data_IF_951451017124
#
_entry.id   IF_951451017124
#
_cell.length_a   1.000
_cell.length_b   1.000
_cell.length_c   1.000
_cell.angle_alpha   90.00
_cell.angle_beta   90.00
_cell.angle_gamma   90.00
#
_symmetry.space_group_name_H-M   'P 1'
#
loop_
_entity.id
_entity.type
_entity.pdbx_description
1 polymer ?
#
# COMPACT_ATOMS: atom_id res chain seq x y z
N UNK A 1 7.50 0.65 16.08
CA UNK A 1 7.99 -0.26 14.79
C UNK A 1 7.35 -0.06 13.55
N UNK A 2 8.03 -0.10 12.43
CA UNK A 2 7.23 0.13 10.80
C UNK A 2 6.93 -1.00 10.34
N UNK A 3 5.72 -0.92 9.71
CA UNK A 3 5.36 -2.47 8.90
C UNK A 3 5.36 -1.44 7.56
N UNK A 4 6.23 -2.24 6.90
CA UNK A 4 7.07 -2.39 5.09
C UNK A 4 5.81 -3.31 4.52
N UNK A 5 5.06 -2.59 3.79
CA UNK A 5 4.17 -3.46 2.61
C UNK A 5 5.38 -3.61 1.23
N UNK A 6 5.85 -5.06 0.74
CA UNK A 6 6.78 -5.00 -0.20
C UNK A 6 5.94 -4.84 -1.56
N UNK A 7 6.22 -4.40 -2.57
CA UNK A 7 6.34 -4.90 -3.86
C UNK A 7 6.55 -5.58 -4.82
N UNK A 8 6.22 -5.73 -5.56
CA UNK A 8 7.07 -7.35 -6.48
C UNK A 8 8.43 -6.63 -7.33
N UNK A 9 8.66 -5.08 -6.39
CA UNK A 9 10.14 -4.46 -7.70
C UNK A 9 11.07 -4.90 -6.30
N UNK A 10 11.58 -5.84 -6.28
CA UNK A 10 13.26 -6.61 -5.52
C UNK A 10 14.15 -5.01 -5.68
N UNK A 11 14.42 -4.39 -6.53
CA UNK A 11 15.13 -3.67 -6.46
C UNK A 11 14.80 -2.19 -5.44
N UNK A 12 13.94 -1.62 -6.04
CA UNK A 12 13.41 -0.60 -5.09
C UNK A 12 13.08 -1.13 -3.39
N UNK A 13 12.67 -2.13 -3.32
CA UNK A 13 12.02 -2.62 -1.84
C UNK A 13 13.93 -2.78 -1.65
N UNK A 14 14.61 -3.19 -1.81
CA UNK A 14 16.30 -3.22 -1.29
C UNK A 14 16.65 -1.82 -1.19
N UNK A 15 16.57 -0.90 -2.08
CA UNK A 15 16.87 0.44 -1.43
C UNK A 15 16.06 0.90 -0.58
N UNK A 16 15.17 1.08 -0.08
CA UNK A 16 14.22 1.00 0.99
C UNK A 16 14.72 0.32 2.29
N UNK A 17 15.28 -0.75 2.18
CA UNK A 17 15.29 -1.88 3.20
C UNK A 17 17.05 -1.45 3.80
N UNK A 18 17.34 -1.06 3.03
CA UNK A 18 18.86 -0.48 2.94
C UNK A 18 18.98 1.00 3.87
N UNK A 19 18.07 1.45 3.68
CA UNK A 19 17.97 2.84 4.18
C UNK A 19 17.36 2.81 5.76
N UNK A 20 16.28 1.86 5.81
CA UNK A 20 16.18 1.33 7.05
C UNK A 20 17.01 1.16 8.01
N UNK A 21 17.91 -0.28 7.39
CA UNK A 21 19.03 -0.40 8.26
C UNK A 21 20.26 0.66 8.44
N UNK A 22 20.51 1.72 7.47
CA UNK A 22 21.96 2.86 8.05
C UNK A 22 21.09 3.81 8.50
N UNK A 23 19.89 3.62 9.16
CA UNK A 23 19.43 4.53 10.22
C UNK A 23 18.84 3.91 11.47
N UNK A 24 19.00 2.57 11.18
CA UNK A 24 18.20 1.79 12.58
C UNK A 24 17.46 1.97 12.89
N UNK A 25 16.42 1.78 11.90
CA UNK A 25 14.97 1.89 12.16
C UNK A 25 14.44 0.33 11.95
N UNK A 26 13.82 0.28 12.87
CA UNK A 26 13.29 -0.44 13.56
C UNK A 26 11.86 -1.03 12.52
N UNK A 27 11.75 -2.08 11.82
CA UNK A 27 10.90 -2.99 10.71
C UNK A 27 10.67 -3.85 10.50
N UNK A 28 9.17 -4.34 10.43
CA UNK A 28 8.69 -5.78 9.67
C UNK A 28 8.22 -5.87 8.43
N UNK A 29 8.40 -6.80 7.34
CA UNK A 29 7.87 -6.69 6.39
C UNK A 29 7.03 -7.95 6.09
N UNK A 30 5.77 -6.88 5.57
CA UNK A 30 4.71 -7.66 5.14
C UNK A 30 4.73 -7.77 3.65
N UNK A 31 4.11 -9.66 3.51
CA UNK A 31 3.66 -9.80 2.42
C UNK A 31 2.73 -9.24 1.91
N UNK A 32 2.83 -8.83 1.09
CA UNK A 32 1.52 -8.31 -0.04
C UNK A 32 0.63 -9.43 -0.24
N UNK A 33 0.92 -10.74 -1.59
CA UNK A 33 0.40 -11.69 -1.65
C UNK A 33 -0.28 -12.38 -0.21
N UNK A 34 -0.49 -12.04 1.04
CA UNK A 34 -1.34 -12.49 1.72
C UNK A 34 -2.36 -10.77 2.56
N UNK A 35 -2.50 -9.63 2.13
CA UNK A 35 -3.14 -8.51 2.30
C UNK A 35 -4.56 -9.29 2.16
N UNK A 36 -5.05 -9.05 3.13
CA UNK A 36 -6.75 -9.52 3.52
C UNK A 36 -7.19 -7.93 3.09
N UNK A 37 -8.73 -8.42 2.86
CA UNK A 37 -9.70 -7.26 2.73
C UNK A 37 -9.50 -6.45 4.07
N UNK A 38 -9.44 -6.79 5.42
CA UNK A 38 -9.25 -6.00 6.28
C UNK A 38 -7.77 -5.07 6.51
N UNK A 39 -6.61 -5.46 6.48
CA UNK A 39 -5.66 -5.15 5.99
C UNK A 39 -5.75 -4.04 5.24
N UNK A 40 -6.15 -3.98 4.03
CA UNK A 40 -6.41 -2.80 3.21
C UNK A 40 -7.49 -1.50 3.16
N UNK A 41 -8.72 -2.01 4.31
CA UNK A 41 -9.42 -0.86 4.73
C UNK A 41 -8.27 -0.55 5.75
N UNK A 42 -7.93 -0.82 6.83
CA UNK A 42 -7.14 -0.51 7.59
C UNK A 42 -5.97 1.11 6.80
N UNK A 43 -5.07 -0.04 5.95
CA UNK A 43 -4.12 1.17 5.50
C UNK A 43 -5.32 2.31 5.07
N UNK A 44 -6.28 1.78 4.51
CA UNK A 44 -7.27 3.15 3.72
C UNK A 44 -7.69 4.19 4.47
N UNK A 45 -7.72 3.78 5.73
CA UNK A 45 -7.99 4.48 7.14
C UNK A 45 -6.73 5.60 7.25
N UNK A 46 -5.65 5.33 6.61
CA UNK A 46 -4.42 5.66 7.33
C UNK A 46 -4.43 6.83 6.50
N UNK A 47 -5.25 7.66 5.64
CA UNK A 47 -5.06 8.81 4.94
C UNK A 47 -6.56 9.35 4.43
N UNK A 48 -6.38 10.60 4.37
CA UNK A 48 -7.86 10.95 4.13
C UNK A 48 -8.27 10.66 2.93
N UNK A 49 -7.64 10.18 1.92
CA UNK A 49 -8.30 10.02 0.31
C UNK A 49 -7.86 8.68 -0.06
N UNK A 50 -8.17 7.61 0.39
CA UNK A 50 -8.11 5.99 -0.09
C UNK A 50 -7.20 6.14 -1.18
N UNK A 51 -7.48 6.96 -2.66
CA UNK A 51 -7.20 6.88 -4.14
C UNK A 51 -5.71 7.31 -3.82
N UNK A 52 -4.87 8.04 -3.17
CA UNK A 52 -3.48 8.63 -2.99
C UNK A 52 -2.97 7.55 -2.53
N UNK A 53 -3.16 6.23 -1.85
CA UNK A 53 -2.15 5.28 -2.23
C UNK A 53 -2.28 4.17 -3.56
N UNK A 54 -2.77 4.88 -3.90
CA UNK A 54 -3.20 3.70 -5.38
C UNK A 54 -1.95 4.86 -6.57
N UNK A 55 -1.48 3.83 -7.12
CA UNK A 55 -0.12 4.07 -8.21
C UNK A 55 -1.17 5.05 -9.04
N UNK A 56 -0.17 6.04 -9.72
CA UNK A 56 -0.78 7.20 -10.61
C UNK A 56 -2.01 6.97 -11.74
N UNK A 57 -1.59 5.31 -12.28
CA UNK A 57 -2.67 4.79 -13.54
C UNK A 57 -3.86 4.47 -12.90
N UNK A 58 -3.89 4.43 -11.38
CA UNK A 58 -5.51 3.99 -11.06
C UNK A 58 -5.99 5.19 -10.54
N UNK A 59 -5.49 6.12 -10.43
CA UNK A 59 -5.79 7.86 -9.91
C UNK A 59 -7.41 8.19 -10.72
N UNK A 60 -7.08 7.37 -12.09
CA UNK A 60 -8.14 7.40 -12.86
C UNK A 60 -10.03 7.43 -12.19
N UNK A 61 -9.64 6.27 -11.26
CA UNK A 61 -11.12 5.54 -10.57
C UNK A 61 -11.53 6.57 -9.84
N UNK A 62 -10.80 8.03 -8.57
CA UNK A 62 -11.33 8.94 -8.17
C UNK A 62 -12.49 9.87 -8.77
N UNK A 63 -11.91 9.86 -10.27
CA UNK A 63 -13.06 10.34 -11.04
C UNK A 63 -14.40 9.78 -11.52
N UNK A 64 -14.54 8.39 -11.31
CA UNK A 64 -15.71 8.01 -11.19
C UNK A 64 -16.70 8.18 -9.96
N UNK A 65 -17.44 8.83 -10.16
CA UNK A 65 -18.62 9.40 -9.33
C UNK A 65 -18.99 8.14 -8.08
N UNK A 66 -19.07 6.57 -8.62
CA UNK A 66 -20.08 5.90 -8.09
C UNK A 66 -19.04 4.83 -7.37
N UNK A 67 -17.83 4.65 -7.44
CA UNK A 67 -17.30 3.66 -7.23
C UNK A 67 -17.49 3.41 -5.97
N UNK A 68 -17.85 2.35 -5.69
CA UNK A 68 -17.89 1.89 -3.81
C UNK A 68 -16.29 1.81 -3.30
N UNK A 69 -15.92 1.72 -2.15
CA UNK A 69 -15.41 0.98 -1.63
C UNK A 69 -15.12 -0.04 -1.81
N UNK A 70 -15.86 -1.27 -1.85
CA UNK A 70 -15.60 -2.81 -1.52
C UNK A 70 -14.72 -2.74 -3.06
N UNK A 71 -15.58 -2.10 -4.31
CA UNK A 71 -15.32 -2.25 -5.54
C UNK A 71 -13.51 -1.81 -5.65
N UNK A 72 -13.59 -1.04 -4.99
CA UNK A 72 -11.48 -0.20 -4.96
C UNK A 72 -11.19 -1.37 -4.43
N UNK A 73 -11.61 -2.06 -2.98
CA UNK A 73 -10.73 -2.98 -2.65
C UNK A 73 -10.66 -4.34 -3.73
N UNK A 74 -11.67 -4.59 -3.66
CA UNK A 74 -11.12 -6.09 -4.69
C UNK A 74 -10.25 -5.43 -6.51
N UNK A 75 -9.97 -4.40 -6.60
CA UNK A 75 -9.72 -3.86 -7.77
C UNK A 75 -7.84 -4.24 -7.48
N UNK A 76 -7.75 -4.02 -5.86
CA UNK A 76 -5.80 -3.43 -5.41
C UNK A 76 -5.54 -4.82 -4.65
N UNK A 77 -6.70 -5.74 -4.51
CA UNK A 77 -6.27 -7.53 -4.38
C UNK A 77 -6.21 -8.02 -5.60
#
# INVERSE_FOLDING_TARGET
MLEIYLSRNTSRNQKLLNFCRSHDISYTCKDVGHLAHEDLLDLFAKTSDCFEMLVPSFQRFKRHKQMKLSELVTLVL
#
